data_IF_067760519195
#
_entry.id   IF_067760519195
#
_cell.length_a   1.000
_cell.length_b   1.000
_cell.length_c   1.000
_cell.angle_alpha   90.00
_cell.angle_beta   90.00
_cell.angle_gamma   90.00
#
_symmetry.space_group_name_H-M   'P 1'
#
loop_
_entity.id
_entity.type
_entity.pdbx_description
1 polymer ?
#
# COMPACT_ATOMS: atom_id res chain seq x y z
N UNK A 1 -2.69 5.28 -3.34
CA UNK A 1 -2.28 6.32 -2.72
C UNK A 1 -3.78 7.62 -2.74
N UNK A 2 -3.73 8.09 -4.07
CA UNK A 2 -4.82 8.69 -4.55
C UNK A 2 -6.20 8.48 -4.10
N UNK A 3 -6.78 7.83 -4.51
CA UNK A 3 -8.16 6.93 -3.84
C UNK A 3 -8.68 7.18 -2.94
N UNK A 4 -7.24 6.59 -1.96
CA UNK A 4 -7.96 6.13 -0.17
C UNK A 4 -8.16 7.85 0.38
N UNK A 5 -7.17 8.72 -0.46
CA UNK A 5 -6.90 10.49 0.41
C UNK A 5 -8.67 10.86 0.00
N UNK A 6 -9.09 10.53 -1.59
CA UNK A 6 -10.21 11.22 -1.87
C UNK A 6 -11.22 10.11 -0.76
N UNK A 7 -11.40 8.95 -0.53
CA UNK A 7 -12.09 8.56 0.35
C UNK A 7 -12.15 8.69 2.03
N UNK A 8 -11.24 9.01 2.47
CA UNK A 8 -11.14 9.76 3.55
C UNK A 8 -11.73 11.49 3.44
N UNK A 9 -11.71 12.05 2.53
CA UNK A 9 -12.00 13.71 2.29
C UNK A 9 -13.77 13.33 1.71
N UNK A 10 -14.05 12.45 1.41
CA UNK A 10 -15.69 12.14 1.39
C UNK A 10 -16.23 11.91 2.84
N UNK A 11 -15.35 10.96 2.90
CA UNK A 11 -15.90 10.80 4.81
C UNK A 11 -15.93 11.76 5.64
N UNK A 12 -15.34 12.63 5.76
CA UNK A 12 -15.33 14.14 6.47
C UNK A 12 -15.95 14.87 5.88
N UNK A 13 -16.06 15.24 4.44
CA UNK A 13 -17.47 15.74 3.88
C UNK A 13 -18.72 15.28 3.95
N UNK A 14 -19.30 14.13 3.79
CA UNK A 14 -20.33 13.15 4.91
C UNK A 14 -20.11 12.36 5.77
N UNK A 15 -20.43 13.28 6.98
CA UNK A 15 -19.91 12.63 8.30
C UNK A 15 -20.15 11.30 8.58
N UNK A 16 -19.48 10.34 8.01
CA UNK A 16 -20.05 8.97 7.71
C UNK A 16 -18.40 7.92 8.28
N UNK A 17 -18.63 7.69 9.21
CA UNK A 17 -17.81 6.98 10.23
C UNK A 17 -17.14 5.92 9.21
N UNK A 18 -17.93 5.29 8.70
CA UNK A 18 -17.75 3.78 8.27
C UNK A 18 -16.66 4.01 6.66
N UNK A 19 -16.92 5.28 6.04
CA UNK A 19 -16.36 5.74 4.90
C UNK A 19 -14.81 6.66 5.15
N UNK A 20 -14.58 7.25 6.36
CA UNK A 20 -13.33 7.46 6.86
C UNK A 20 -12.62 6.49 7.29
N UNK A 21 -12.89 5.24 7.76
CA UNK A 21 -12.56 4.34 8.01
C UNK A 21 -11.32 3.24 7.02
N UNK A 22 -12.55 3.15 6.29
CA UNK A 22 -12.40 2.61 4.71
C UNK A 22 -11.32 3.21 3.98
N UNK A 23 -11.15 3.96 4.27
CA UNK A 23 -10.54 5.28 3.62
C UNK A 23 -8.71 5.40 4.24
N UNK A 24 -8.71 5.21 5.60
CA UNK A 24 -7.64 5.49 6.43
C UNK A 24 -6.67 3.67 6.10
N UNK A 25 -7.95 2.67 6.25
CA UNK A 25 -7.58 1.44 5.99
C UNK A 25 -6.44 1.27 4.63
N UNK A 26 -7.22 1.53 3.60
CA UNK A 26 -6.72 1.70 2.30
C UNK A 26 -5.62 2.96 2.27
N UNK A 27 -5.79 3.66 2.98
CA UNK A 27 -4.43 4.19 2.91
C UNK A 27 -3.42 3.54 3.21
N UNK A 28 -2.96 3.00 4.39
CA UNK A 28 -2.19 2.79 5.56
C UNK A 28 -2.23 0.81 4.53
N UNK A 29 -3.32 0.02 3.95
CA UNK A 29 -2.40 -1.01 3.10
C UNK A 29 -1.76 -0.39 1.86
N UNK A 30 -2.25 0.63 1.32
CA UNK A 30 -1.14 1.30 0.14
C UNK A 30 0.27 1.66 0.40
N UNK A 31 0.33 2.14 1.73
CA UNK A 31 1.69 2.11 2.17
C UNK A 31 2.47 1.62 2.85
N UNK A 32 1.84 0.40 3.47
CA UNK A 32 2.57 -0.54 4.19
C UNK A 32 3.24 -1.40 3.46
N UNK A 33 2.13 -1.56 1.61
CA UNK A 33 2.76 -2.31 0.59
C UNK A 33 4.45 -1.40 0.24
N UNK A 34 4.63 -0.37 0.37
CA UNK A 34 6.22 0.41 0.46
C UNK A 34 6.97 0.15 1.35
N UNK A 35 6.35 0.05 2.55
CA UNK A 35 7.17 -0.04 3.40
C UNK A 35 7.68 -1.34 3.49
N UNK A 36 7.44 -2.23 3.37
CA UNK A 36 7.94 -3.64 3.19
C UNK A 36 8.53 -4.33 2.10
N UNK A 37 9.07 -3.30 1.18
CA UNK A 37 10.05 -2.81 0.17
C UNK A 37 9.78 -3.94 -0.52
N UNK A 38 9.02 -4.59 -0.77
CA UNK A 38 8.61 -5.13 -2.15
C UNK A 38 9.26 -5.26 -3.56
N UNK A 39 9.63 -3.49 -3.84
CA UNK A 39 10.38 -2.49 -5.06
C UNK A 39 9.36 -3.27 -5.93
N UNK A 40 9.72 -3.09 -7.10
CA UNK A 40 9.45 -2.88 -8.45
C UNK A 40 9.45 -4.45 -8.57
N UNK A 41 8.72 -5.52 -9.08
CA UNK A 41 8.71 -6.79 -9.21
C UNK A 41 9.00 -6.82 -11.10
N UNK A 42 10.12 -7.95 -11.08
CA UNK A 42 10.12 -8.26 -12.13
C UNK A 42 9.60 -9.49 -12.74
N UNK A 43 9.20 -9.62 -14.65
CA UNK A 43 8.82 -10.48 -14.85
C UNK A 43 9.23 -11.88 -14.24
N UNK A 44 10.19 -12.27 -13.85
CA UNK A 44 10.77 -13.56 -13.62
C UNK A 44 9.86 -13.96 -12.13
N UNK A 45 9.12 -13.35 -11.14
CA UNK A 45 7.94 -13.87 -10.56
C UNK A 45 8.29 -12.63 -9.22
N UNK A 46 7.32 -13.54 -8.20
CA UNK A 46 7.26 -12.59 -6.89
C UNK A 46 8.38 -11.99 -5.72
N UNK A 47 9.12 -12.72 -6.19
CA UNK A 47 9.74 -13.58 -5.31
C UNK A 47 11.65 -11.96 -5.94
N UNK A 48 11.28 -11.46 -7.21
CA UNK A 48 12.35 -10.70 -7.86
C UNK A 48 12.13 -9.30 -7.42
N UNK A 49 12.87 -8.63 -7.40
CA UNK A 49 12.30 -7.38 -7.15
C UNK A 49 13.83 -6.04 -7.82
N UNK A 50 14.08 -5.08 -8.25
CA UNK A 50 14.89 -4.32 -8.20
C UNK A 50 15.46 -4.27 -7.18
N UNK A 51 15.14 -4.14 -5.67
CA UNK A 51 15.62 -4.14 -4.73
C UNK A 51 16.63 -5.80 -4.43
N UNK A 52 16.21 -6.47 -5.07
CA UNK A 52 16.97 -8.25 -4.97
C UNK A 52 15.79 -9.58 -4.76
N UNK A 53 16.42 -10.49 -4.47
CA UNK A 53 15.56 -11.52 -4.19
C UNK A 53 15.36 -11.49 -2.62
N UNK A 54 13.72 -11.43 -2.83
CA UNK A 54 12.88 -11.81 -1.45
C UNK A 54 13.24 -12.89 -0.35
N UNK A 55 13.78 -12.94 0.65
CA UNK A 55 14.12 -14.19 1.09
C UNK A 55 14.90 -14.98 0.99
N UNK A 56 16.05 -13.90 0.21
CA UNK A 56 17.91 -14.81 0.21
C UNK A 56 18.10 -13.72 1.70
N UNK A 57 19.27 -14.53 2.32
CA UNK A 57 20.03 -14.04 3.08
C UNK A 57 21.05 -13.25 2.81
N UNK A 58 21.56 -11.71 2.90
CA UNK A 58 22.11 -11.32 2.36
C UNK A 58 23.35 -11.52 2.93
N UNK A 59 24.07 -12.27 2.57
CA UNK A 59 25.64 -12.65 3.24
C UNK A 59 26.34 -11.13 3.63
#
# INVERSE_FOLDING_TARGET
>A
KGIAIAIVMAGFLWPNTALTIAGIILFGHSSMDRMFDYGLKTNEGFKYTHLGIIGTKKI
#
